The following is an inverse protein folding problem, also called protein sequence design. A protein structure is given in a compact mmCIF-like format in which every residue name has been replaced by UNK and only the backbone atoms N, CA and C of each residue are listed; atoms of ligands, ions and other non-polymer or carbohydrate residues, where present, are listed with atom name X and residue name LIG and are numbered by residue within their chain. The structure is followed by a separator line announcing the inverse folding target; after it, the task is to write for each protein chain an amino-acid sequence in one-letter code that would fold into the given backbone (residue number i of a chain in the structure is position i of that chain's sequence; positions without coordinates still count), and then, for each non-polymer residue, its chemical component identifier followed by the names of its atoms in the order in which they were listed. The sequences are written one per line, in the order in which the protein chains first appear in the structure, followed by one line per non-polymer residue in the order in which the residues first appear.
data_IF_979802232402
#
_entry.id   IF_979802232402
#
_cell.length_a   1.000
_cell.length_b   1.000
_cell.length_c   1.000
_cell.angle_alpha   90.00
_cell.angle_beta   90.00
_cell.angle_gamma   90.00
#
_symmetry.space_group_name_H-M   'P 1'
#
loop_
_entity.id
_entity.type
_entity.pdbx_description
1 polymer ?
#
# COMPACT_ATOMS: atom_id res chain seq x y z
N UNK A 1 17.50 -20.62 -16.91
CA UNK A 1 16.95 -20.66 -18.33
C UNK A 1 15.08 -19.61 -17.21
N UNK A 2 14.91 -18.29 -17.58
CA UNK A 2 13.87 -18.40 -17.00
C UNK A 2 12.70 -18.95 -17.71
N UNK A 3 11.32 -19.30 -16.76
CA UNK A 3 10.46 -20.15 -17.80
C UNK A 3 9.73 -18.92 -18.63
N UNK A 4 8.88 -19.12 -19.71
CA UNK A 4 8.37 -17.72 -19.93
C UNK A 4 6.87 -18.68 -20.52
N UNK A 5 5.99 -17.97 -20.68
CA UNK A 5 4.39 -18.23 -21.45
C UNK A 5 3.84 -16.82 -21.85
N UNK A 6 3.39 -17.45 -23.15
CA UNK A 6 2.81 -16.50 -23.89
C UNK A 6 1.22 -16.55 -23.93
N UNK A 7 0.76 -15.71 -23.95
CA UNK A 7 -0.75 -15.66 -23.57
C UNK A 7 -1.44 -14.33 -24.61
N UNK A 8 -2.56 -14.81 -25.29
CA UNK A 8 -3.25 -14.15 -26.59
C UNK A 8 -4.05 -13.75 -25.35
N UNK A 9 -4.70 -12.08 -25.68
CA UNK A 9 -5.46 -11.39 -25.56
C UNK A 9 -6.02 -10.27 -26.55
N UNK A 10 -7.27 -10.68 -27.62
CA UNK A 10 -7.34 -10.02 -28.27
C UNK A 10 -6.78 -9.84 -29.79
N UNK A 11 -6.05 -11.01 -29.50
CA UNK A 11 -5.28 -11.23 -30.90
C UNK A 11 -3.76 -10.37 -30.84
N UNK A 12 -3.49 -10.23 -28.93
CA UNK A 12 -2.72 -9.43 -29.33
C UNK A 12 -1.36 -10.63 -28.12
N UNK A 13 -0.70 -11.41 -28.73
CA UNK A 13 0.33 -12.15 -28.07
C UNK A 13 1.37 -11.49 -27.12
N UNK A 14 1.27 -11.66 -25.74
CA UNK A 14 1.66 -11.44 -24.18
C UNK A 14 2.80 -12.48 -23.98
N UNK A 15 4.22 -11.72 -23.83
CA UNK A 15 4.92 -13.00 -23.21
C UNK A 15 5.53 -12.27 -21.52
N UNK A 16 4.80 -13.61 -21.33
CA UNK A 16 5.00 -13.11 -19.67
C UNK A 16 6.37 -14.19 -19.69
N UNK A 17 6.81 -13.59 -18.22
CA UNK A 17 8.56 -14.06 -17.55
C UNK A 17 8.61 -14.24 -16.32
N UNK A 18 9.24 -15.71 -16.55
CA UNK A 18 9.67 -15.85 -14.82
C UNK A 18 10.47 -14.87 -14.29
N UNK A 19 10.36 -14.05 -13.29
CA UNK A 19 11.26 -13.36 -12.41
C UNK A 19 12.54 -14.34 -12.05
N UNK A 20 13.37 -13.63 -11.44
CA UNK A 20 14.80 -14.05 -10.80
C UNK A 20 14.52 -13.33 -9.48
N UNK A 21 15.60 -14.54 -8.57
CA UNK A 21 15.10 -13.52 -6.89
C UNK A 21 16.03 -12.11 -6.90
N UNK A 22 17.06 -12.30 -8.26
CA UNK A 22 17.56 -10.73 -8.32
C UNK A 22 16.84 -9.66 -8.46
N UNK A 23 16.00 -9.78 -9.27
CA UNK A 23 15.28 -8.81 -9.95
C UNK A 23 14.07 -8.71 -8.77
N UNK A 24 13.38 -9.98 -8.06
CA UNK A 24 12.37 -9.81 -6.71
C UNK A 24 13.12 -8.72 -5.71
N UNK A 25 14.41 -8.98 -5.45
CA UNK A 25 15.13 -8.26 -4.39
C UNK A 25 15.02 -6.87 -4.82
N UNK A 26 15.12 -6.64 -6.39
CA UNK A 26 15.71 -4.74 -6.42
C UNK A 26 14.53 -4.65 -7.07
N UNK A 27 13.47 -5.18 -7.14
CA UNK A 27 12.06 -4.60 -7.16
C UNK A 27 11.85 -4.11 -5.30
N UNK A 28 12.05 -5.06 -4.29
CA UNK A 28 11.70 -4.97 -3.07
C UNK A 28 12.85 -3.90 -2.64
N UNK A 29 14.09 -3.50 -3.17
CA UNK A 29 15.06 -1.70 -2.99
C UNK A 29 14.16 -1.13 -3.34
N UNK A 30 13.71 -0.79 -5.09
CA UNK A 30 12.87 0.12 -5.78
C UNK A 30 11.96 0.71 -4.60
N UNK A 31 11.00 -0.31 -4.06
CA UNK A 31 9.70 0.12 -3.19
C UNK A 31 10.32 0.85 -1.86
N UNK A 32 11.58 0.42 -0.57
CA UNK A 32 11.96 1.38 -0.33
C UNK A 32 12.58 2.85 -0.17
N UNK A 33 13.40 2.70 -1.39
CA UNK A 33 13.80 4.09 -1.83
C UNK A 33 12.40 4.50 -2.48
N UNK A 34 11.67 4.76 -2.33
CA UNK A 34 10.30 5.83 -2.18
C UNK A 34 10.37 6.19 -3.99
N UNK A 35 11.37 5.86 -4.97
CA UNK A 35 11.48 6.48 -6.10
C UNK A 35 10.15 5.74 -7.06
N UNK A 36 9.43 4.42 -6.64
CA UNK A 36 8.28 4.04 -7.61
C UNK A 36 7.31 5.04 -6.60
N UNK A 37 6.87 5.91 -8.21
CA UNK A 37 5.40 6.72 -8.49
C UNK A 37 3.82 5.65 -8.12
N UNK A 38 3.76 5.69 -6.77
CA UNK A 38 2.27 4.45 -6.57
C UNK A 38 1.56 5.34 -6.99
N UNK A 39 1.11 4.20 -8.45
CA UNK A 39 -0.01 4.81 -8.82
C UNK A 39 -1.57 3.92 -8.19
N UNK A 40 -2.09 4.69 -7.32
CA UNK A 40 -3.03 4.20 -6.53
C UNK A 40 -4.22 3.80 -7.34
N UNK A 41 -4.42 4.01 -8.31
CA UNK A 41 -5.31 2.97 -9.29
C UNK A 41 -5.36 1.78 -9.60
N UNK A 42 -3.44 1.35 -10.45
CA UNK A 42 -2.95 0.44 -10.61
C UNK A 42 -2.97 -0.14 -9.49
N UNK A 43 -2.52 0.06 -8.23
CA UNK A 43 -2.23 -0.49 -6.98
C UNK A 43 -3.57 -1.15 -6.01
N UNK A 44 -4.72 -0.39 -6.33
CA UNK A 44 -6.23 -1.21 -5.77
C UNK A 44 -6.72 -1.79 -6.99
N UNK A 45 -6.40 -1.74 -8.31
CA UNK A 45 -7.29 -2.49 -9.39
C UNK A 45 -7.48 -3.87 -9.34
N UNK A 46 -6.24 -4.48 -8.72
CA UNK A 46 -6.76 -6.10 -8.43
C UNK A 46 -5.99 -6.14 -6.58
N UNK A 47 -6.47 -7.09 -6.12
CA UNK A 47 -6.53 -7.36 -4.63
C UNK A 47 -5.29 -8.30 -4.63
N UNK A 48 -4.88 -9.08 -5.52
CA UNK A 48 -3.04 -9.84 -5.47
C UNK A 48 -1.80 -9.20 -6.35
N UNK A 49 -2.16 -8.16 -6.87
CA UNK A 49 -1.43 -7.59 -7.41
C UNK A 49 -1.48 -6.50 -8.02
N UNK A 50 -0.37 -5.47 -8.28
CA UNK A 50 -0.35 -4.37 -9.25
C UNK A 50 -0.52 -4.27 -10.50
N UNK A 51 -0.66 -3.38 -11.57
CA UNK A 51 -0.66 -3.56 -13.00
C UNK A 51 1.06 -2.79 -13.13
N UNK A 52 1.62 -2.18 -12.15
CA UNK A 52 3.16 -2.67 -12.13
C UNK A 52 4.21 -3.46 -11.99
N UNK A 53 3.55 -4.26 -11.24
CA UNK A 53 4.21 -5.76 -10.90
C UNK A 53 4.00 -6.86 -12.40
N UNK A 54 2.56 -6.48 -13.12
CA UNK A 54 2.08 -7.50 -14.44
C UNK A 54 3.18 -6.45 -15.83
N UNK A 55 3.18 -5.39 -15.59
CA UNK A 55 4.37 -4.58 -16.42
C UNK A 55 5.96 -5.40 -16.37
N UNK A 56 6.22 -5.60 -15.45
CA UNK A 56 7.44 -6.14 -15.19
C UNK A 56 7.81 -7.20 -15.66
N UNK A 57 6.88 -8.10 -15.30
CA UNK A 57 6.77 -9.43 -15.50
C UNK A 57 6.65 -9.71 -16.96
N UNK A 58 6.31 -9.29 -18.07
CA UNK A 58 5.66 -8.70 -18.88
C UNK A 58 6.71 -8.01 -20.05
N UNK A 59 6.45 -8.37 -21.42
CA UNK A 59 7.09 -8.09 -22.42
C UNK A 59 6.54 -6.56 -23.39
N UNK A 60 4.95 -6.54 -22.58
CA UNK A 60 4.44 -5.12 -23.00
C UNK A 60 4.56 -4.04 -22.12
N UNK A 61 5.01 -2.83 -23.03
CA UNK A 61 5.24 -1.68 -22.43
C UNK A 61 3.51 -1.00 -21.43
N UNK A 62 3.68 -0.40 -20.69
CA UNK A 62 2.33 0.10 -19.95
C UNK A 62 1.60 0.63 -20.75
N UNK A 63 1.86 1.71 -21.16
CA UNK A 63 0.56 2.19 -22.02
C UNK A 63 -0.29 1.04 -22.68
N UNK A 64 0.35 0.28 -23.26
CA UNK A 64 -0.92 -1.03 -23.78
C UNK A 64 -1.33 -1.67 -22.94
N UNK A 65 -0.96 -1.81 -21.30
CA UNK A 65 -1.34 -2.02 -20.16
C UNK A 65 -3.21 -1.51 -20.00
N UNK A 66 -2.69 0.08 -20.13
CA UNK A 66 -3.34 1.19 -19.84
C UNK A 66 -4.84 0.87 -20.92
N UNK A 67 -4.64 0.34 -21.94
CA UNK A 67 -5.51 0.40 -22.82
C UNK A 67 -6.12 -1.06 -22.69
N UNK A 68 -5.88 -1.89 -21.87
CA UNK A 68 -6.44 -2.89 -21.64
C UNK A 68 -7.88 -3.14 -20.58
N UNK A 69 -8.73 -3.49 -20.87
CA UNK A 69 -9.88 -3.80 -19.49
C UNK A 69 -9.42 -4.64 -18.56
N UNK A 70 -9.93 -4.64 -17.50
CA UNK A 70 -9.61 -5.39 -16.46
C UNK A 70 -9.58 -7.03 -16.20
N UNK A 71 -10.93 -7.15 -17.01
CA UNK A 71 -11.34 -8.72 -17.81
C UNK A 71 -10.04 -8.97 -19.05
N UNK A 72 -9.38 -8.41 -19.75
CA UNK A 72 -8.65 -9.14 -20.74
C UNK A 72 -7.39 -9.04 -19.92
N UNK A 73 -6.90 -8.13 -18.57
CA UNK A 73 -5.44 -8.45 -17.87
C UNK A 73 -6.08 -9.51 -17.10
N UNK A 74 -6.89 -10.26 -16.61
CA UNK A 74 -7.27 -11.42 -16.00
C UNK A 74 -6.54 -13.11 -16.45
N UNK A 75 -6.32 -13.06 -17.66
CA UNK A 75 -5.77 -14.30 -18.23
C UNK A 75 -3.72 -13.92 -18.09
N UNK A 76 -3.65 -12.97 -18.39
CA UNK A 76 -2.18 -12.19 -17.62
C UNK A 76 -2.10 -12.31 -16.58
N UNK A 77 -2.68 -12.19 -15.71
CA UNK A 77 -2.44 -12.63 -14.30
C UNK A 77 -2.55 -14.01 -13.87
N UNK A 78 -3.35 -14.79 -14.16
CA UNK A 78 -3.17 -16.12 -13.88
C UNK A 78 -1.93 -17.15 -14.51
N UNK A 79 -1.24 -16.29 -15.52
CA UNK A 79 -0.15 -16.98 -16.27
C UNK A 79 1.11 -16.50 -15.23
N UNK A 80 0.92 -15.08 -14.99
CA UNK A 80 2.10 -14.34 -14.22
C UNK A 80 2.06 -15.31 -12.81
N UNK A 81 1.01 -15.53 -12.17
CA UNK A 81 0.90 -16.21 -11.25
C UNK A 81 1.47 -17.61 -10.93
N UNK A 82 0.78 -18.09 -12.12
CA UNK A 82 1.19 -20.21 -12.37
C UNK A 82 2.79 -20.01 -12.94
N UNK A 83 3.53 -18.83 -13.53
CA UNK A 83 5.02 -18.23 -13.51
C UNK A 83 5.97 -18.24 -12.55
N UNK A 84 5.30 -17.28 -11.12
CA UNK A 84 6.08 -16.30 -10.45
C UNK A 84 5.03 -16.69 -8.91
N UNK A 85 5.12 -17.50 -8.30
CA UNK A 85 3.93 -17.80 -7.16
C UNK A 85 5.21 -17.69 -5.93
N UNK A 86 6.06 -17.43 -6.35
CA UNK A 86 7.48 -16.99 -5.10
C UNK A 86 7.36 -15.15 -4.75
N UNK A 87 7.11 -14.42 -6.14
CA UNK A 87 7.10 -12.91 -6.04
C UNK A 87 5.57 -12.77 -5.40
N UNK A 88 4.55 -13.26 -5.77
CA UNK A 88 2.96 -12.95 -5.16
C UNK A 88 2.71 -13.33 -4.04
N UNK A 89 3.42 -14.17 -3.34
CA UNK A 89 3.58 -14.33 -1.69
C UNK A 89 5.05 -13.48 -0.91
N UNK A 90 5.82 -12.59 -1.81
CA UNK A 90 7.02 -11.79 -1.07
C UNK A 90 5.83 -10.35 -1.11
N UNK A 91 4.94 -10.28 -2.30
CA UNK A 91 4.13 -9.22 -2.93
C UNK A 91 2.87 -9.02 -1.70
N UNK A 92 2.34 -9.78 -1.59
CA UNK A 92 1.37 -10.33 -0.75
C UNK A 92 1.82 -9.85 0.94
N UNK A 93 3.22 -10.33 1.79
CA UNK A 93 3.97 -10.18 3.08
C UNK A 93 4.28 -8.67 3.03
N UNK A 94 4.86 -8.05 1.81
CA UNK A 94 4.71 -6.38 1.77
C UNK A 94 3.48 -5.61 2.06
N UNK A 95 2.53 -6.26 1.27
CA UNK A 95 1.63 -5.28 1.12
C UNK A 95 0.93 -5.85 2.91
N UNK A 96 0.74 -6.89 3.43
CA UNK A 96 0.56 -7.02 4.71
C UNK A 96 1.56 -6.45 6.27
N UNK A 97 2.34 -6.28 5.59
CA UNK A 97 3.86 -4.59 6.54
C UNK A 97 3.19 -4.00 6.35
N UNK A 98 2.68 -3.12 5.11
CA UNK A 98 2.09 -1.53 5.36
C UNK A 98 1.15 -1.93 5.73
N UNK A 99 -0.02 -2.36 5.32
CA UNK A 99 -1.11 -2.28 6.20
C UNK A 99 -1.12 -2.65 7.75
N UNK A 100 -0.26 -2.77 8.01
CA UNK A 100 -0.05 -3.22 9.57
C UNK A 100 0.68 -1.86 9.85
N UNK A 101 2.04 -1.66 9.39
CA UNK A 101 2.15 0.02 9.70
C UNK A 101 1.50 1.07 9.68
N UNK A 102 0.54 1.59 8.53
CA UNK A 102 0.04 2.23 8.73
C UNK A 102 -1.52 2.16 9.47
N UNK A 103 -2.07 1.07 10.09
CA UNK A 103 -2.99 0.87 10.89
C UNK A 103 -2.26 1.44 12.75
N UNK A 104 -1.14 1.21 12.88
CA UNK A 104 -0.40 1.42 13.80
C UNK A 104 0.10 3.15 14.18
N UNK A 105 0.20 3.68 13.09
CA UNK A 105 0.18 4.74 12.71
C UNK A 105 -1.21 5.87 12.70
N UNK A 106 -2.18 5.42 12.62
CA UNK A 106 -3.39 5.53 12.52
C UNK A 106 -3.82 5.40 13.98
N UNK A 107 -3.41 4.35 14.59
CA UNK A 107 -3.91 3.75 16.26
C UNK A 107 -3.39 5.01 16.90
N UNK A 108 -1.66 5.13 16.25
CA UNK A 108 -1.09 6.11 17.50
C UNK A 108 -1.44 7.62 17.51
N UNK A 109 -2.17 8.10 16.41
CA UNK A 109 -2.75 9.30 16.66
C UNK A 109 -4.01 9.23 17.69
N UNK A 110 -4.70 8.23 17.65
CA UNK A 110 -5.73 8.26 18.49
C UNK A 110 -5.47 8.59 20.01
N UNK A 111 -4.06 8.12 20.46
CA UNK A 111 -3.88 7.85 22.04
C UNK A 111 -3.75 9.35 22.29
N UNK A 112 -3.26 10.73 21.48
CA UNK A 112 -2.51 11.81 22.23
C UNK A 112 -3.89 12.76 22.59
N UNK A 113 -5.40 12.30 22.28
CA UNK A 113 -6.00 13.71 22.41
C UNK A 113 -6.43 13.16 24.26
N UNK A 114 -5.78 14.32 24.72
CA UNK A 114 -6.16 14.96 25.89
C UNK A 114 -5.67 13.83 27.59
N UNK A 115 -4.67 14.43 28.06
CA UNK A 115 -5.29 14.49 29.53
C UNK A 115 -5.75 15.69 29.95
N UNK A 116 -7.00 15.47 30.83
CA UNK A 116 -7.87 17.20 30.96
C UNK A 116 -6.92 17.35 32.09
N UNK A 117 -7.45 18.98 31.50
CA UNK A 117 -7.15 19.69 32.74
C UNK A 117 -7.57 19.76 34.13
N UNK A 118 -7.05 19.16 35.28
CA UNK A 118 -7.47 19.04 36.33
C UNK A 118 -7.30 20.65 36.89
N UNK A 119 -9.01 20.94 37.13
CA UNK A 119 -9.09 22.20 37.85
C UNK A 119 -8.22 22.66 39.48
N UNK A 120 -7.43 23.67 39.85
CA UNK A 120 -6.97 23.99 41.39
C UNK A 120 -8.15 24.09 41.89
N UNK A 121 -8.48 23.79 42.77
CA UNK A 121 -9.12 23.91 44.07
C UNK A 121 -9.27 25.28 44.29
N UNK A 122 -10.22 25.86 44.35
CA UNK A 122 -10.67 27.71 44.44
C UNK A 122 -10.61 27.71 46.00
N UNK A 123 -9.54 28.19 46.55
CA UNK A 123 -9.71 29.14 48.10
C UNK A 123 -10.71 29.62 48.56
N UNK A 124 -11.57 29.48 49.26
CA UNK A 124 -12.90 30.22 49.56
C UNK A 124 -11.80 30.75 50.67
N UNK A 125 -12.23 32.06 50.44
CA UNK A 125 -11.45 33.11 51.73
C UNK A 125 -12.62 34.81 51.24
N UNK A 126 -13.77 34.50 51.04
CA UNK A 126 -14.66 36.01 51.34
C UNK A 126 -14.82 36.27 52.91
N UNK A 127 -13.91 37.07 53.10
CA UNK A 127 -13.74 38.12 55.01
C UNK A 127 -14.74 39.47 54.51
N UNK A 128 -15.67 39.49 55.12
CA UNK A 128 -16.86 40.28 55.14
C UNK A 128 -16.23 41.55 56.14
N UNK A 129 -15.94 42.72 55.52
CA UNK A 129 -16.25 44.17 55.82
C UNK A 129 -17.24 44.89 56.56
N UNK A 130 -17.53 44.56 57.91
CA UNK A 130 -18.70 45.56 58.06
C UNK A 130 -18.32 46.97 58.50
N UNK A 131 -19.02 47.91 57.91
CA UNK A 131 -19.01 49.02 58.41
C UNK A 131 -20.22 49.75 59.45
N UNK A 132 -19.78 50.88 59.77
CA UNK A 132 -20.42 52.24 60.10
C UNK A 132 -20.56 52.28 61.41
N UNK A 133 -19.69 53.48 62.20
CA UNK A 133 -20.79 54.48 62.68
C UNK A 133 -20.64 54.45 64.52
N UNK A 134 -20.08 55.21 64.73
CA UNK A 134 -20.79 56.49 66.01
C UNK A 134 -19.39 57.25 66.14
#
# INVERSE_FOLDING_TARGET
MSATKQVDIDGRIVTIKELTVGQVRDWLVEIESGKHAIDVAGEFLFEDCAVDDLVRMSDMPREAFDALTPSQIAPIREAARALNPGFFRVRAAVAAAQASIVRQLLSSEKSNAMPSPSSPMATLASGNTPGAAI
#
